data_IF_079815130909
#
_entry.id   IF_079815130909
#
_cell.length_a   1.000
_cell.length_b   1.000
_cell.length_c   1.000
_cell.angle_alpha   90.00
_cell.angle_beta   90.00
_cell.angle_gamma   90.00
#
_symmetry.space_group_name_H-M   'P 1'
#
loop_
_entity.id
_entity.type
_entity.pdbx_description
1 polymer ?
#
# COMPACT_ATOMS: atom_id res chain seq x y z
N UNK A 1 -3.52 9.59 -16.59
CA UNK A 1 -2.85 8.98 -15.37
C UNK A 1 -3.93 8.57 -14.07
N UNK A 2 -4.41 7.80 -13.82
CA UNK A 2 -5.19 7.16 -13.12
C UNK A 2 -6.21 8.34 -11.93
N UNK A 3 -5.64 9.68 -11.68
CA UNK A 3 -6.17 10.77 -11.00
C UNK A 3 -6.76 11.43 -11.79
N UNK A 4 -6.82 11.31 -13.69
CA UNK A 4 -7.03 12.37 -14.42
C UNK A 4 -8.48 12.08 -14.84
N UNK A 5 -9.32 13.16 -14.66
CA UNK A 5 -11.08 12.76 -14.51
C UNK A 5 -11.02 13.57 -15.74
N UNK A 6 -10.08 13.62 -16.75
CA UNK A 6 -10.50 13.50 -17.78
C UNK A 6 -10.62 12.64 -19.08
N UNK A 7 -10.15 11.07 -18.16
CA UNK A 7 -9.89 9.93 -18.68
C UNK A 7 -11.30 9.30 -17.85
N UNK A 8 -11.86 7.88 -18.65
CA UNK A 8 -13.15 7.41 -18.95
C UNK A 8 -12.36 6.46 -17.23
N UNK A 9 -13.13 6.11 -16.84
CA UNK A 9 -12.99 4.71 -15.57
C UNK A 9 -12.55 3.92 -16.24
N UNK A 10 -12.89 3.61 -17.34
CA UNK A 10 -11.98 2.28 -17.70
C UNK A 10 -10.34 2.60 -18.00
N UNK A 11 -10.30 3.54 -18.50
CA UNK A 11 -8.91 4.04 -18.84
C UNK A 11 -8.09 4.04 -17.63
N UNK A 12 -8.28 4.84 -16.80
CA UNK A 12 -8.01 4.93 -15.31
C UNK A 12 -7.85 3.43 -14.52
N UNK A 13 -8.74 2.67 -14.64
CA UNK A 13 -9.09 0.90 -14.48
C UNK A 13 -7.64 0.32 -14.62
N UNK A 14 -7.58 1.04 -15.96
CA UNK A 14 -6.52 -0.27 -16.88
C UNK A 14 -5.00 0.48 -16.74
N UNK A 15 -4.73 1.91 -16.44
CA UNK A 15 -3.75 2.17 -16.00
C UNK A 15 -3.15 2.20 -14.57
N UNK A 16 -4.18 1.79 -13.82
CA UNK A 16 -4.09 1.36 -12.59
C UNK A 16 -3.31 -0.13 -12.20
N UNK A 17 -4.19 -1.24 -12.89
CA UNK A 17 -4.25 -2.45 -13.57
C UNK A 17 -2.18 -2.86 -13.87
N UNK A 18 -1.80 -1.79 -15.23
CA UNK A 18 -0.94 -1.52 -15.85
C UNK A 18 0.24 -1.43 -14.83
N UNK A 19 0.07 -0.25 -13.96
CA UNK A 19 1.05 0.42 -12.87
C UNK A 19 1.45 -0.75 -11.69
N UNK A 20 0.32 -1.33 -11.08
CA UNK A 20 0.41 -2.79 -10.47
C UNK A 20 1.45 -3.83 -10.87
N UNK A 21 1.04 -4.23 -12.27
CA UNK A 21 1.66 -5.22 -12.91
C UNK A 21 3.00 -4.95 -13.29
N UNK A 22 3.21 -3.91 -13.62
CA UNK A 22 4.55 -3.00 -13.87
C UNK A 22 5.59 -3.25 -12.64
N UNK A 23 5.04 -3.15 -11.41
CA UNK A 23 5.61 -3.62 -10.18
C UNK A 23 5.69 -5.38 -10.07
N UNK A 24 4.99 -5.32 -9.85
CA UNK A 24 4.44 -7.26 -9.47
C UNK A 24 5.12 -7.81 -10.51
N UNK A 25 4.93 -7.87 -11.51
CA UNK A 25 5.82 -8.86 -12.44
C UNK A 25 7.51 -8.25 -12.50
N UNK A 26 7.94 -7.33 -11.92
CA UNK A 26 9.49 -7.02 -11.83
C UNK A 26 10.42 -8.19 -11.67
N UNK A 27 10.84 -8.61 -11.99
CA UNK A 27 11.75 -10.16 -11.68
C UNK A 27 13.09 -10.18 -10.68
N UNK A 28 13.47 -8.61 -10.88
CA UNK A 28 14.42 -8.15 -10.01
C UNK A 28 14.04 -7.55 -8.96
N UNK A 29 14.30 -8.19 -8.00
CA UNK A 29 13.73 -8.10 -6.64
C UNK A 29 14.11 -6.29 -6.04
N UNK A 30 14.91 -6.11 -6.48
CA UNK A 30 15.70 -4.59 -5.62
C UNK A 30 14.86 -3.20 -6.43
N UNK A 31 14.77 -3.83 -7.88
CA UNK A 31 14.01 -2.90 -8.80
C UNK A 31 12.97 -2.40 -8.24
N UNK A 32 12.25 -3.72 -8.12
CA UNK A 32 10.46 -4.01 -7.51
C UNK A 32 10.32 -3.27 -6.40
N UNK A 33 10.87 -3.18 -5.55
CA UNK A 33 11.05 -2.47 -3.86
C UNK A 33 10.97 -1.01 -4.61
N UNK A 34 12.34 -0.85 -4.99
CA UNK A 34 12.30 0.54 -5.53
C UNK A 34 11.25 1.43 -6.70
N UNK A 35 10.68 0.40 -7.35
CA UNK A 35 9.48 0.96 -8.24
C UNK A 35 8.12 1.04 -7.14
N UNK A 36 8.07 -0.23 -6.45
CA UNK A 36 6.93 0.28 -5.68
C UNK A 36 6.76 1.89 -4.49
N UNK A 37 8.03 1.69 -3.84
CA UNK A 37 8.41 3.15 -3.27
C UNK A 37 8.42 4.22 -4.08
N UNK A 38 8.87 4.41 -5.28
CA UNK A 38 8.93 5.55 -5.95
C UNK A 38 7.70 5.87 -6.28
N UNK A 39 6.31 5.09 -6.93
CA UNK A 39 5.06 4.75 -7.70
C UNK A 39 3.81 5.29 -6.58
N UNK A 40 4.26 4.84 -5.29
CA UNK A 40 3.13 5.15 -4.26
C UNK A 40 3.10 6.46 -4.10
N UNK A 41 4.64 6.92 -3.98
CA UNK A 41 4.62 8.75 -3.53
C UNK A 41 4.22 9.73 -4.49
N UNK A 42 4.59 9.25 -6.08
CA UNK A 42 4.06 9.67 -7.19
C UNK A 42 2.73 9.84 -7.11
N UNK A 43 1.89 8.51 -7.24
CA UNK A 43 0.42 8.25 -7.11
C UNK A 43 -0.28 9.52 -5.98
N UNK A 44 0.31 9.73 -4.89
CA UNK A 44 -0.11 10.75 -3.72
C UNK A 44 -0.12 12.34 -4.56
N UNK A 45 1.32 12.72 -4.92
CA UNK A 45 1.65 13.82 -5.37
C UNK A 45 0.31 13.85 -6.06
N UNK A 46 -0.02 13.08 -7.00
CA UNK A 46 -0.61 13.49 -8.29
C UNK A 46 -2.07 13.21 -8.23
N UNK A 47 -2.60 12.33 -7.13
CA UNK A 47 -3.85 12.39 -6.56
C UNK A 47 -4.10 14.17 -5.41
N UNK A 48 -3.21 14.67 -4.93
CA UNK A 48 -3.14 15.71 -4.28
C UNK A 48 -3.37 16.92 -4.96
N UNK A 49 -2.25 17.14 -5.67
CA UNK A 49 -1.65 17.89 -6.59
C UNK A 49 -0.62 19.12 -5.63
N UNK A 50 -0.14 18.49 -4.52
CA UNK A 50 0.19 19.05 -3.42
C UNK A 50 1.54 18.65 -2.87
N UNK A 51 2.36 19.48 -2.87
CA UNK A 51 3.61 18.56 -2.04
C UNK A 51 4.03 17.45 -1.11
N UNK A 52 4.41 16.48 -0.49
CA UNK A 52 4.69 15.41 0.22
C UNK A 52 4.81 15.81 1.36
N UNK A 53 3.97 15.23 2.50
CA UNK A 53 4.69 15.24 4.26
C UNK A 53 5.46 14.26 4.33
N UNK A 54 6.30 14.22 4.96
CA UNK A 54 7.00 12.27 5.05
C UNK A 54 6.54 12.47 6.84
N UNK A 55 5.65 11.77 6.96
CA UNK A 55 5.03 11.37 8.39
C UNK A 55 5.92 10.38 9.59
N UNK A 56 7.38 10.03 8.53
CA UNK A 56 8.51 8.86 8.90
C UNK A 56 7.59 7.37 9.38
N UNK A 57 8.31 6.63 9.99
CA UNK A 57 8.21 5.23 9.64
C UNK A 57 6.94 4.55 10.67
N UNK A 58 6.34 3.82 10.46
CA UNK A 58 5.31 2.73 11.47
C UNK A 58 6.68 1.96 11.95
N UNK A 59 6.92 1.69 13.29
CA UNK A 59 7.53 0.61 13.95
C UNK A 59 6.23 -0.29 14.84
N UNK A 60 6.12 -1.98 14.22
CA UNK A 60 6.06 -2.99 15.31
C UNK A 60 7.42 -3.50 15.94
N UNK A 61 7.19 -2.99 17.37
CA UNK A 61 8.16 -3.52 18.53
C UNK A 61 8.62 -5.20 18.62
N UNK A 62 7.82 -5.93 18.00
CA UNK A 62 8.45 -7.21 17.43
C UNK A 62 8.79 -7.54 16.13
N UNK A 63 9.06 -6.06 15.32
CA UNK A 63 9.72 -7.05 13.87
C UNK A 63 10.86 -5.86 13.81
N UNK A 64 11.75 -6.41 12.93
CA UNK A 64 13.28 -5.65 12.33
C UNK A 64 12.84 -5.11 11.31
N UNK A 65 13.70 -4.20 11.08
CA UNK A 65 13.89 -3.26 9.96
C UNK A 65 14.26 -4.02 8.38
N UNK A 66 15.24 -5.19 8.62
CA UNK A 66 15.29 -6.16 7.43
C UNK A 66 14.34 -7.74 7.47
N UNK A 67 12.87 -6.96 8.20
CA UNK A 67 11.88 -8.22 7.83
C UNK A 67 10.95 -7.65 7.41
N UNK A 68 10.12 -6.46 7.42
CA UNK A 68 9.65 -5.23 6.77
C UNK A 68 9.75 -3.57 7.06
N UNK A 69 9.78 -2.78 6.47
CA UNK A 69 9.26 -1.40 6.37
C UNK A 69 7.59 -0.81 6.26
N UNK A 70 7.77 -0.24 6.99
CA UNK A 70 6.34 0.65 6.48
C UNK A 70 6.38 1.95 6.41
N UNK A 71 6.30 2.68 5.62
CA UNK A 71 6.67 4.15 5.36
C UNK A 71 4.96 4.96 5.33
N UNK A 72 5.31 6.00 6.29
CA UNK A 72 3.83 7.05 6.11
C UNK A 72 4.03 7.68 5.14
N UNK A 73 3.55 8.26 4.24
CA UNK A 73 3.37 9.92 3.41
C UNK A 73 2.53 10.58 3.84
N UNK A 74 2.06 11.84 3.58
CA UNK A 74 0.68 12.47 3.46
C UNK A 74 0.41 13.57 2.66
N UNK A 75 -0.30 13.81 2.48
CA UNK A 75 -0.89 15.14 1.65
C UNK A 75 -1.88 16.27 1.62
N UNK A 76 -2.69 17.14 1.58
CA UNK A 76 -4.13 17.88 1.24
C UNK A 76 -4.43 17.17 1.11
N UNK A 77 -6.34 16.16 0.94
CA UNK A 77 -6.75 15.82 1.02
C UNK A 77 -7.80 16.27 -0.17
N UNK A 78 -7.67 16.14 -1.57
CA UNK A 78 -8.85 16.85 -2.64
C UNK A 78 -10.22 16.89 -2.23
N UNK A 79 -10.95 15.94 -1.64
CA UNK A 79 -12.37 15.30 -1.75
C UNK A 79 -12.85 15.57 -0.72
N UNK A 80 -11.41 16.09 0.60
CA UNK A 80 -12.50 16.60 1.95
C UNK A 80 -11.74 17.70 2.29
N UNK A 81 -12.30 18.49 2.39
CA UNK A 81 -11.92 20.00 3.15
C UNK A 81 -10.98 20.56 4.05
N UNK A 82 -9.84 20.72 3.98
CA UNK A 82 -9.03 20.42 5.09
C UNK A 82 -8.51 19.36 5.83
N UNK A 83 -8.84 18.51 4.85
CA UNK A 83 -8.63 16.98 5.05
C UNK A 83 -7.47 16.73 4.59
N UNK A 84 -6.75 14.94 5.15
CA UNK A 84 -5.72 14.99 4.70
C UNK A 84 -5.54 13.36 4.50
N UNK A 85 -4.77 12.93 3.08
CA UNK A 85 -4.88 11.59 2.44
C UNK A 85 -3.62 11.05 3.00
N UNK A 86 -3.46 10.00 3.52
CA UNK A 86 -2.25 9.47 4.45
C UNK A 86 -2.07 7.98 3.12
N UNK A 87 -1.35 8.33 2.16
CA UNK A 87 -0.40 6.70 2.49
C UNK A 87 0.64 5.84 2.89
N UNK A 88 0.04 4.93 3.49
CA UNK A 88 1.20 3.78 3.90
C UNK A 88 1.64 2.96 2.89
N UNK A 89 3.07 3.04 2.99
CA UNK A 89 3.55 1.59 1.85
C UNK A 89 4.70 0.96 2.64
N UNK A 90 4.38 -0.53 2.49
CA UNK A 90 4.67 -1.35 3.51
C UNK A 90 5.70 -2.52 2.81
N UNK A 91 6.57 -2.17 2.43
CA UNK A 91 7.39 -3.43 1.92
C UNK A 91 7.71 -4.71 2.87
N UNK A 92 7.73 -5.84 2.51
CA UNK A 92 7.57 -6.68 3.13
C UNK A 92 9.01 -7.62 2.49
N UNK A 93 10.07 -8.30 3.24
CA UNK A 93 11.40 -8.28 2.89
C UNK A 93 11.97 -9.57 2.90
N UNK A 94 11.33 -10.27 4.35
CA UNK A 94 11.55 -11.85 4.35
C UNK A 94 10.05 -12.63 3.25
N UNK A 95 10.57 -13.80 2.72
CA UNK A 95 9.52 -14.28 2.63
C UNK A 95 9.19 -15.39 4.19
N UNK A 96 8.16 -15.27 4.28
CA UNK A 96 7.57 -16.80 5.49
C UNK A 96 8.15 -18.05 4.92
N UNK A 97 9.01 -18.39 5.91
CA UNK A 97 9.38 -20.02 5.30
C UNK A 97 8.31 -20.79 5.37
N UNK A 98 7.99 -21.48 4.43
CA UNK A 98 6.79 -22.71 4.30
C UNK A 98 7.31 -23.67 5.62
N UNK A 99 6.88 -23.13 6.64
CA UNK A 99 7.05 -24.49 7.85
C UNK A 99 6.90 -25.45 7.59
N UNK A 100 7.78 -26.90 7.92
CA UNK A 100 7.22 -28.04 7.83
C UNK A 100 6.33 -28.61 9.26
N UNK A 101 6.34 -27.65 9.92
CA UNK A 101 5.35 -27.83 10.86
C UNK A 101 3.96 -26.85 10.74
N UNK A 102 3.99 -26.21 10.12
CA UNK A 102 1.91 -25.86 10.03
C UNK A 102 2.31 -24.13 10.56
N UNK A 103 3.16 -23.56 10.33
CA UNK A 103 2.79 -21.84 10.70
C UNK A 103 2.57 -21.45 9.42
N UNK A 104 1.15 -21.07 8.91
CA UNK A 104 0.56 -20.81 7.83
C UNK A 104 1.22 -18.95 7.35
N UNK A 105 2.09 -18.79 5.98
CA UNK A 105 2.62 -17.81 5.60
C UNK A 105 1.20 -17.05 5.90
N UNK A 106 -0.48 -16.84 6.00
CA UNK A 106 -0.92 -15.92 6.09
C UNK A 106 -0.89 -15.69 7.42
N UNK A 107 -0.06 -16.02 8.27
CA UNK A 107 -0.22 -15.25 9.92
C UNK A 107 0.53 -14.19 10.14
N UNK A 108 1.86 -14.39 9.14
CA UNK A 108 3.09 -13.42 9.24
C UNK A 108 2.22 -12.29 8.69
N UNK A 109 1.39 -11.94 7.31
CA UNK A 109 1.23 -11.50 6.75
C UNK A 109 0.06 -10.54 7.96
N UNK A 110 -0.93 -11.48 8.22
CA UNK A 110 -2.03 -10.75 9.13
C UNK A 110 -1.32 -10.58 10.84
N UNK A 111 -0.74 -11.12 10.77
CA UNK A 111 -0.20 -9.90 11.93
C UNK A 111 0.61 -8.54 11.49
N UNK A 112 1.42 -8.48 10.94
CA UNK A 112 1.94 -7.42 10.47
C UNK A 112 1.04 -6.44 9.89
N UNK A 113 -0.54 -7.15 8.90
CA UNK A 113 -1.39 -5.81 8.92
C UNK A 113 -2.19 -5.39 9.69
N UNK A 114 -2.51 -6.56 10.94
CA UNK A 114 -3.56 -6.08 11.93
C UNK A 114 -2.46 -5.01 12.86
N UNK A 115 -1.08 -5.26 12.78
CA UNK A 115 -0.11 -4.56 14.10
C UNK A 115 -0.56 -2.61 13.53
N UNK A 116 -0.08 -2.83 12.23
CA UNK A 116 -0.02 -1.54 11.40
C UNK A 116 -1.52 -1.07 11.02
N UNK A 117 -2.30 -1.80 10.92
CA UNK A 117 -4.07 -0.73 11.19
C UNK A 117 -4.05 -0.27 11.79
N UNK A 118 -3.60 -0.86 13.40
CA UNK A 118 -3.71 -0.06 14.87
C UNK A 118 -2.74 1.22 14.61
N UNK A 119 -1.27 0.92 14.45
CA UNK A 119 -0.55 1.86 14.57
C UNK A 119 -1.00 3.03 13.64
N UNK A 120 -1.29 2.66 12.54
CA UNK A 120 -2.15 3.98 11.34
C UNK A 120 -3.04 5.00 11.97
N UNK A 121 -3.97 4.09 12.91
CA UNK A 121 -5.30 4.23 13.20
C UNK A 121 -4.85 5.57 14.56
N UNK A 122 -3.39 5.27 15.11
CA UNK A 122 -3.01 5.80 16.50
C UNK A 122 -2.43 6.81 15.50
N UNK A 123 -1.10 7.00 14.57
CA UNK A 123 -1.41 8.35 13.95
C UNK A 123 -2.49 9.20 13.63
N UNK A 124 -3.60 8.84 12.58
CA UNK A 124 -4.70 9.65 12.29
C UNK A 124 -5.49 10.42 14.07
N UNK A 125 -5.46 9.68 14.74
CA UNK A 125 -5.77 10.15 15.97
C UNK A 125 -5.23 11.36 16.29
N UNK A 126 -3.55 10.90 16.27
CA UNK A 126 -2.83 12.08 16.79
C UNK A 126 -2.53 13.69 15.72
N UNK A 127 -2.67 13.57 14.40
CA UNK A 127 -2.85 14.11 13.30
C UNK A 127 -3.85 15.43 13.59
N UNK A 128 -5.30 14.94 13.64
CA UNK A 128 -5.99 16.23 13.77
C UNK A 128 -6.91 16.27 12.81
N UNK A 129 -8.00 16.58 12.71
CA UNK A 129 -9.13 16.83 11.43
C UNK A 129 -9.64 15.51 10.55
N UNK A 130 -10.09 15.63 9.21
CA UNK A 130 -10.33 14.32 9.27
C UNK A 130 -8.92 13.69 7.84
N UNK A 131 -9.06 12.23 8.13
CA UNK A 131 -7.98 11.71 7.59
C UNK A 131 -8.36 10.37 6.83
N UNK A 132 -8.45 10.46 5.18
CA UNK A 132 -8.33 9.47 4.51
C UNK A 132 -6.91 8.79 4.36
N UNK A 133 -6.86 7.36 3.94
CA UNK A 133 -5.86 6.93 3.16
C UNK A 133 -5.90 5.43 2.44
N UNK A 134 -4.78 5.29 2.42
CA UNK A 134 -4.35 3.87 2.18
C UNK A 134 -3.26 3.16 2.46
N UNK A 135 -3.50 1.97 2.81
CA UNK A 135 -2.20 1.14 2.70
C UNK A 135 -1.70 -0.14 1.89
N UNK A 136 -0.61 0.18 1.32
CA UNK A 136 0.01 -0.63 -0.19
C UNK A 136 0.96 -1.75 0.88
N UNK A 137 0.90 -3.03 0.29
CA UNK A 137 1.85 -3.86 0.79
C UNK A 137 2.09 -4.66 -0.19
N UNK A 138 3.62 -4.67 -0.59
CA UNK A 138 4.13 -5.87 -1.41
C UNK A 138 5.38 -6.74 -0.85
N UNK A 139 5.18 -7.98 -1.53
CA UNK A 139 6.08 -8.78 -0.65
C UNK A 139 7.33 -9.24 -1.68
N UNK A 140 8.20 -10.47 -1.00
CA UNK A 140 9.66 -10.68 -2.37
C UNK A 140 9.05 -11.23 -3.32
N UNK A 141 7.77 -11.60 -3.52
CA UNK A 141 7.09 -12.92 -4.09
C UNK A 141 6.10 -12.10 -5.59
N UNK A 142 6.13 -10.74 -5.29
CA UNK A 142 5.43 -9.70 -6.28
C UNK A 142 3.75 -9.72 -5.76
N UNK A 143 3.35 -10.13 -4.69
CA UNK A 143 2.34 -10.31 -3.89
C UNK A 143 2.07 -8.70 -3.82
N UNK A 144 0.82 -8.67 -3.81
CA UNK A 144 0.12 -6.88 -3.48
C UNK A 144 -0.99 -6.70 -2.53
N UNK A 145 -0.95 -6.17 -1.72
CA UNK A 145 -2.26 -6.20 -1.18
C UNK A 145 -3.06 -4.26 -0.90
N UNK A 146 -3.83 -4.12 -1.20
CA UNK A 146 -4.47 -2.97 -0.92
C UNK A 146 -5.28 -2.48 0.53
N UNK A 147 -4.78 -1.83 0.94
CA UNK A 147 -6.44 -1.22 2.43
C UNK A 147 -6.91 0.10 2.36
N UNK A 148 -8.01 0.54 2.15
CA UNK A 148 -8.44 1.98 2.43
C UNK A 148 -9.27 1.85 3.31
N UNK A 149 -8.94 3.61 4.05
CA UNK A 149 -9.30 4.30 4.99
C UNK A 149 -10.41 4.88 4.94
N UNK A 150 -11.22 5.05 5.21
CA UNK A 150 -12.74 5.92 4.92
C UNK A 150 -12.68 7.58 6.10
N UNK A 151 -11.59 7.43 6.84
CA UNK A 151 -11.82 8.16 7.74
C UNK A 151 -12.52 7.67 9.17
N UNK A 152 -12.85 6.52 8.98
CA UNK A 152 -13.84 5.45 10.24
C UNK A 152 -13.55 4.22 10.08
N UNK A 153 -13.37 3.78 8.75
CA UNK A 153 -13.45 1.96 8.68
C UNK A 153 -12.30 1.62 7.41
N UNK A 154 -11.37 0.85 7.80
CA UNK A 154 -11.01 0.14 6.82
C UNK A 154 -11.88 -0.94 5.96
N UNK A 155 -11.77 -0.30 4.59
CA UNK A 155 -12.32 -1.08 3.41
C UNK A 155 -11.27 -2.00 2.93
N UNK A 156 -11.19 -3.35 2.96
CA UNK A 156 -10.05 -3.87 2.09
C UNK A 156 -10.80 -3.85 0.37
N UNK A 157 -9.88 -2.85 -0.38
CA UNK A 157 -9.84 -2.68 -1.76
C UNK A 157 -9.15 -3.92 -2.54
N UNK A 158 -10.05 -4.62 -2.68
CA UNK A 158 -9.52 -5.83 -3.44
C UNK A 158 -9.58 -5.67 -4.69
N UNK A 159 -8.24 -5.27 -5.47
CA UNK A 159 -8.12 -5.33 -6.72
C UNK A 159 -7.20 -6.62 -7.36
N UNK A 160 -8.30 -7.63 -6.94
CA UNK A 160 -8.03 -9.07 -6.76
C UNK A 160 -6.73 -9.37 -5.73
N UNK A 161 -7.45 -10.52 -4.77
CA UNK A 161 -6.91 -11.39 -3.73
C UNK A 161 -5.37 -11.68 -4.11
N UNK A 162 -4.63 -11.85 -3.55
CA UNK A 162 -3.07 -12.86 -3.70
C UNK A 162 -3.15 -13.71 -5.01
N UNK A 163 -2.97 -13.25 -6.51
CA UNK A 163 -3.17 -13.91 -6.67
C UNK A 163 -2.16 -13.67 -7.79
N UNK A 164 -1.40 -14.61 -8.64
CA UNK A 164 -0.23 -14.82 -9.69
C UNK A 164 -0.97 -13.86 -10.85
N UNK A 165 -0.02 -13.27 -11.72
CA UNK A 165 -0.47 -12.48 -12.91
C UNK A 165 -1.34 -13.60 -13.59
N UNK A 166 -1.04 -14.58 -13.48
CA UNK A 166 -1.88 -15.99 -14.72
C UNK A 166 -3.26 -16.00 -14.08
N UNK A 167 -3.77 -15.58 -12.81
CA UNK A 167 -5.24 -15.40 -12.26
C UNK A 167 -6.00 -14.11 -12.54
N UNK A 168 -4.69 -13.00 -13.17
CA UNK A 168 -5.55 -11.58 -13.27
C UNK A 168 -6.06 -11.56 -15.12
N UNK A 169 -6.24 -12.73 -15.91
CA UNK A 169 -6.89 -12.71 -16.87
C UNK A 169 -6.23 -12.27 -18.32
N UNK A 170 -4.67 -11.58 -18.23
CA UNK A 170 -4.14 -11.71 -19.48
C UNK A 170 -3.57 -13.17 -19.97
N UNK A 171 -3.80 -13.43 -21.41
CA UNK A 171 -3.13 -14.38 -21.85
C UNK A 171 -2.14 -13.34 -23.12
#
# INVERSE_FOLDING_TARGET
>A
MVTDTSLSFEERRELGIQTMYYITLEPDRDTRFWRFWKMGRFLLEKYSGAALENCGQLQLDQWTDDEFEAWMTAAPDPDVQGGSFVLCQVAIYRETPATADGDDPSDRYSVITNGLLSAFEAFVRRRGGSVRGAMLFLDPNGHYLGRYFDGKRWISVHFFEFQKPQDVGHL
#
